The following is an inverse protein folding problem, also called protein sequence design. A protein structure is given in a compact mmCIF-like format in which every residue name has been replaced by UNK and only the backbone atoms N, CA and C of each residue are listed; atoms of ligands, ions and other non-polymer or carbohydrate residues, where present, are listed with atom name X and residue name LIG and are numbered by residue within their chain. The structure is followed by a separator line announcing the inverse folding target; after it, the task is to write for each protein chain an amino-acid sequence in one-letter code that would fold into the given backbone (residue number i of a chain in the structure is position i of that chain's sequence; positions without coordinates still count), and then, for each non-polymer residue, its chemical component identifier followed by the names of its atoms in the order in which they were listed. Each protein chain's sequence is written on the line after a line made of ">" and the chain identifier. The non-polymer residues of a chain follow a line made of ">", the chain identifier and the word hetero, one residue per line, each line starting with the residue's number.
data_IF_412159996254
#
_entry.id   IF_412159996254
#
_cell.length_a   1.000
_cell.length_b   1.000
_cell.length_c   1.000
_cell.angle_alpha   90.00
_cell.angle_beta   90.00
_cell.angle_gamma   90.00
#
_symmetry.space_group_name_H-M   'P 1'
#
loop_
_entity.id
_entity.type
_entity.pdbx_description
1 polymer ?
#
# COMPACT_ATOMS: atom_id res chain seq x y z
N UNK A 1 7.99 21.21 31.48
CA UNK A 1 7.77 21.01 30.63
C UNK A 1 7.37 19.55 30.01
N UNK A 2 6.24 18.93 28.93
CA UNK A 2 5.28 18.13 28.88
C UNK A 2 6.27 17.33 28.00
N UNK A 3 6.45 15.68 28.41
CA UNK A 3 6.48 14.44 27.50
C UNK A 3 7.27 14.60 26.10
N UNK A 4 8.23 14.22 25.86
CA UNK A 4 8.91 13.97 24.99
C UNK A 4 7.93 12.80 23.58
N UNK A 5 7.15 13.05 23.03
CA UNK A 5 6.49 12.46 22.25
C UNK A 5 7.43 11.14 21.34
N UNK A 6 7.02 10.49 22.29
CA UNK A 6 7.80 9.30 21.27
C UNK A 6 6.71 8.77 20.35
N UNK A 7 7.44 9.15 19.06
CA UNK A 7 6.69 8.52 17.61
C UNK A 7 6.67 7.24 17.94
N UNK A 8 5.77 6.65 18.34
CA UNK A 8 5.64 5.32 17.93
C UNK A 8 6.18 4.74 16.89
N UNK A 9 6.76 4.14 16.60
CA UNK A 9 7.01 3.98 15.23
C UNK A 9 6.18 2.53 14.81
N UNK A 10 5.33 3.16 14.02
CA UNK A 10 4.30 2.23 13.30
C UNK A 10 5.54 1.49 11.80
N UNK A 11 5.37 -0.25 12.50
CA UNK A 11 6.04 -0.96 11.50
C UNK A 11 4.68 -1.73 11.02
N UNK A 12 4.62 -1.28 9.23
CA UNK A 12 3.40 -1.51 8.31
C UNK A 12 4.08 -3.03 8.04
N UNK A 13 2.85 -3.86 7.88
CA UNK A 13 3.36 -5.24 7.66
C UNK A 13 3.15 -5.31 6.10
N UNK A 14 3.66 -5.73 5.13
CA UNK A 14 3.55 -5.95 3.80
C UNK A 14 2.83 -7.26 3.58
N UNK A 15 2.10 -7.30 2.78
CA UNK A 15 0.45 -8.03 2.69
C UNK A 15 0.01 -8.08 1.25
N UNK A 16 -0.34 -9.44 0.90
CA UNK A 16 -1.62 -9.59 -0.57
C UNK A 16 -2.38 -8.69 0.21
N UNK A 17 -3.52 -8.18 -1.43
CA UNK A 17 -4.93 -7.64 -0.33
C UNK A 17 -5.61 -9.20 -0.06
N UNK A 18 -5.96 -10.18 -0.51
CA UNK A 18 -6.45 -10.73 0.07
C UNK A 18 -6.23 -11.46 1.30
N UNK A 19 -5.01 -11.32 1.81
CA UNK A 19 -4.10 -11.80 3.14
C UNK A 19 -4.78 -10.89 4.02
N UNK A 20 -5.21 -9.61 3.66
CA UNK A 20 -5.90 -8.56 4.79
C UNK A 20 -7.19 -9.11 5.23
N UNK A 21 -7.44 -9.46 6.65
CA UNK A 21 -8.47 -10.10 7.22
C UNK A 21 -8.57 -9.23 8.88
N UNK A 22 -7.79 -8.29 8.98
CA UNK A 22 -7.89 -7.61 10.16
C UNK A 22 -7.70 -5.68 10.34
N UNK A 23 -7.85 -5.25 10.95
CA UNK A 23 -7.57 -3.24 11.00
C UNK A 23 -6.24 -3.52 11.45
N UNK A 24 -5.47 -2.72 11.07
CA UNK A 24 -4.14 -2.63 10.78
C UNK A 24 -2.98 -1.56 10.17
N UNK A 25 -1.49 -1.52 10.41
CA UNK A 25 -0.92 -0.27 9.45
C UNK A 25 -0.29 -1.50 8.06
N UNK A 26 -0.37 -1.63 7.03
CA UNK A 26 0.38 -2.80 5.77
C UNK A 26 0.77 -1.93 4.80
N UNK A 27 1.39 -2.54 4.59
CA UNK A 27 2.14 -2.32 3.17
C UNK A 27 1.95 -3.15 2.19
N UNK A 28 1.28 -2.44 0.72
CA UNK A 28 0.78 -3.05 -0.03
C UNK A 28 1.44 -2.64 -1.39
N UNK A 29 1.45 -3.29 -2.67
CA UNK A 29 2.41 -3.59 -3.89
C UNK A 29 1.24 -3.87 -4.52
N UNK A 30 0.68 -2.65 -5.57
CA UNK A 30 -0.26 -3.40 -6.92
C UNK A 30 -0.16 -2.38 -7.87
N UNK A 31 -0.74 -2.39 -8.91
CA UNK A 31 -1.03 -1.29 -9.53
C UNK A 31 -2.18 -0.57 -9.73
N UNK A 32 -2.30 0.74 -9.96
CA UNK A 32 -3.39 1.55 -9.99
C UNK A 32 -4.50 1.18 -10.79
N UNK A 33 -5.69 0.44 -10.46
CA UNK A 33 -6.72 0.04 -11.44
C UNK A 33 -7.41 1.18 -11.85
N UNK A 34 -7.93 2.22 -11.32
CA UNK A 34 -8.68 3.43 -11.83
C UNK A 34 -8.39 4.47 -10.62
N UNK A 35 -8.74 5.82 -10.92
CA UNK A 35 -7.70 6.95 -10.58
C UNK A 35 -9.44 7.59 -10.13
N UNK A 36 -9.75 8.07 -9.26
CA UNK A 36 -10.63 8.83 -8.24
C UNK A 36 -10.22 10.08 -7.69
N UNK A 37 -11.29 11.32 -7.44
CA UNK A 37 -11.01 12.29 -6.93
C UNK A 37 -10.19 12.05 -5.59
N UNK A 38 -10.44 11.80 -4.52
CA UNK A 38 -10.04 10.94 -3.15
C UNK A 38 -9.33 10.10 -3.57
N UNK A 39 -8.66 9.65 -4.01
CA UNK A 39 -7.77 8.18 -3.94
C UNK A 39 -8.16 7.40 -5.59
N UNK A 40 -7.23 6.25 -5.03
CA UNK A 40 -7.47 5.43 -6.56
C UNK A 40 -8.04 4.13 -6.01
N UNK A 41 -8.33 3.09 -6.67
CA UNK A 41 -8.28 1.61 -6.27
C UNK A 41 -7.14 0.91 -7.12
N UNK A 42 -6.24 0.38 -6.06
CA UNK A 42 -5.59 -0.34 -6.37
C UNK A 42 -5.26 -1.95 -6.54
N UNK A 43 -4.87 -2.61 -7.28
CA UNK A 43 -5.13 -4.01 -7.58
C UNK A 43 -3.46 -5.08 -7.34
N UNK A 44 -3.83 -5.94 -6.52
CA UNK A 44 -2.44 -6.69 -6.91
C UNK A 44 -2.42 -7.97 -7.09
N UNK A 45 -3.44 -8.12 -8.11
CA UNK A 45 -3.33 -9.29 -9.03
C UNK A 45 -4.44 -10.46 -7.98
N UNK A 46 -4.19 -10.20 -6.74
CA UNK A 46 -5.31 -11.05 -5.08
C UNK A 46 -6.36 -10.83 -5.20
N UNK A 47 -6.90 -9.48 -5.06
CA UNK A 47 -7.76 -8.80 -4.86
C UNK A 47 -7.84 -6.91 -5.52
N UNK A 48 -8.86 -6.40 -4.91
CA UNK A 48 -8.55 -4.72 -4.82
C UNK A 48 -9.49 -4.36 -3.83
N UNK A 49 -8.61 -3.20 -3.51
CA UNK A 49 -8.37 -2.35 -2.31
C UNK A 49 -8.71 -0.86 -2.73
N UNK A 50 -9.56 -0.04 -2.04
CA UNK A 50 -9.60 1.35 -2.29
C UNK A 50 -8.37 2.08 -1.52
N UNK A 51 -7.40 3.00 -1.82
CA UNK A 51 -6.84 3.53 -1.45
C UNK A 51 -7.15 5.29 -1.29
N UNK A 52 -7.50 5.85 -0.01
CA UNK A 52 -7.38 7.01 -0.38
C UNK A 52 -6.18 8.18 0.17
N UNK A 53 -6.37 9.03 -0.70
CA UNK A 53 -4.82 9.90 -0.69
C UNK A 53 -4.39 10.46 1.05
N UNK A 54 -3.51 10.65 1.06
CA UNK A 54 -2.97 11.52 2.70
C UNK A 54 -3.51 13.17 2.24
N UNK A 55 -4.12 13.62 3.79
CA UNK A 55 -4.02 15.40 3.41
C UNK A 55 -3.15 16.17 2.76
N UNK A 56 -3.19 17.01 1.46
CA UNK A 56 -2.69 17.59 0.27
C UNK A 56 -1.44 16.77 -0.65
N UNK A 57 -2.05 15.79 -0.71
CA UNK A 57 -1.55 14.88 -2.13
C UNK A 57 -2.11 15.59 -3.59
N UNK A 58 -1.30 15.36 -3.84
CA UNK A 58 -1.13 16.15 -5.24
C UNK A 58 -0.79 15.06 -6.57
N UNK A 59 -1.68 14.43 -6.89
CA UNK A 59 -2.00 13.03 -7.46
C UNK A 59 -1.68 12.81 -9.37
N UNK A 60 -0.60 14.24 -9.66
CA UNK A 60 -0.42 14.78 -10.71
C UNK A 60 0.65 13.97 -12.22
N UNK A 61 1.16 12.75 -10.92
CA UNK A 61 1.89 11.76 -11.83
C UNK A 61 1.76 10.48 -11.45
N UNK A 62 0.30 10.07 -10.90
CA UNK A 62 -0.34 9.03 -10.68
C UNK A 62 -1.35 8.73 -12.34
N UNK A 63 -1.04 7.37 -12.59
CA UNK A 63 -1.96 7.32 -13.43
C UNK A 63 -1.97 5.72 -13.53
N UNK A 64 -3.40 5.24 -14.01
CA UNK A 64 -3.68 4.36 -14.08
C UNK A 64 -2.66 3.21 -14.77
N UNK A 65 -2.72 1.77 -14.42
CA UNK A 65 -2.06 1.22 -15.31
C UNK A 65 -0.60 1.22 -14.06
N UNK A 66 -0.31 2.43 -13.18
CA UNK A 66 1.07 2.21 -12.67
C UNK A 66 1.10 1.35 -11.34
N UNK A 67 2.43 0.92 -11.37
CA UNK A 67 2.68 0.15 -9.98
C UNK A 67 2.67 0.83 -8.98
N UNK A 68 2.64 1.07 -8.01
CA UNK A 68 2.59 1.68 -6.38
C UNK A 68 3.12 0.93 -5.49
N UNK A 69 3.74 1.35 -4.40
CA UNK A 69 4.20 0.57 -3.00
C UNK A 69 2.77 1.94 -2.45
N UNK A 70 2.10 1.26 -1.16
CA UNK A 70 1.07 1.61 -0.51
C UNK A 70 1.46 1.50 0.74
N UNK A 71 1.91 2.62 1.74
CA UNK A 71 1.97 2.39 3.66
C UNK A 71 1.06 2.83 3.91
N UNK A 72 -0.08 2.14 4.58
CA UNK A 72 -1.49 2.87 5.24
C UNK A 72 -2.00 2.16 6.13
N UNK A 73 -3.09 2.60 6.67
CA UNK A 73 -3.73 2.07 7.65
C UNK A 73 -5.01 2.10 7.33
N UNK A 74 -5.59 0.86 8.21
CA UNK A 74 -6.76 0.29 7.74
C UNK A 74 -7.80 0.12 9.19
N UNK A 75 -8.44 1.33 9.29
CA UNK A 75 -8.88 1.33 10.52
C UNK A 75 -10.63 1.14 10.78
N UNK A 76 -11.58 1.13 9.58
CA UNK A 76 -12.83 0.30 9.51
C UNK A 76 -12.67 -0.80 8.42
N UNK A 77 -13.56 -0.11 7.22
CA UNK A 77 -14.11 -1.44 6.47
C UNK A 77 -12.62 -1.74 5.87
N UNK A 78 -12.40 -3.44 5.19
CA UNK A 78 -11.46 -3.83 5.68
C UNK A 78 -10.88 -4.00 3.64
N UNK A 79 -11.39 -2.94 2.68
CA UNK A 79 -11.54 -2.42 1.64
C UNK A 79 -10.99 -1.37 1.32
N UNK A 80 -10.92 -0.50 2.24
CA UNK A 80 -10.02 1.09 1.99
C UNK A 80 -8.98 1.19 3.33
N UNK A 81 -8.18 1.59 2.55
CA UNK A 81 -7.07 1.79 3.41
C UNK A 81 -6.66 3.38 3.21
N UNK A 82 -6.43 4.58 4.79
CA UNK A 82 -5.57 5.54 4.10
C UNK A 82 -3.93 5.10 4.17
N UNK A 83 -3.73 6.26 2.95
CA UNK A 83 -2.50 6.15 2.84
C UNK A 83 -1.85 7.09 3.43
N UNK A 84 -0.59 6.65 4.25
CA UNK A 84 0.48 7.19 4.54
C UNK A 84 1.75 8.05 3.41
N UNK A 85 1.54 7.08 3.40
CA UNK A 85 2.85 7.23 1.60
C UNK A 85 2.48 6.40 0.67
N UNK A 86 2.87 6.91 -0.18
CA UNK A 86 2.58 6.81 -1.56
C UNK A 86 3.86 6.57 -2.37
N UNK A 87 3.77 5.36 -2.84
CA UNK A 87 5.59 5.01 -3.85
C UNK A 87 5.11 4.58 -4.83
N UNK A 88 5.75 5.63 -5.78
CA UNK A 88 5.44 5.16 -7.60
C UNK A 88 6.71 3.85 -7.65
N UNK A 89 6.43 3.30 -8.61
CA UNK A 89 7.74 2.26 -8.77
C UNK A 89 8.11 1.84 -10.38
N UNK A 90 7.80 2.93 -11.31
CA UNK A 90 7.70 2.93 -12.39
C UNK A 90 9.07 2.58 -12.91
N UNK A 91 10.55 2.75 -12.50
CA UNK A 91 11.55 2.35 -12.61
C UNK A 91 12.13 0.64 -11.68
N UNK A 92 11.37 0.33 -11.25
CA UNK A 92 11.49 -0.81 -10.55
C UNK A 92 10.99 -2.11 -11.95
N UNK A 93 12.22 -2.92 -11.38
CA UNK A 93 11.30 -4.08 -12.43
C UNK A 93 10.49 -5.10 -11.94
N UNK A 94 9.76 -4.89 -11.98
CA UNK A 94 8.38 -5.72 -11.36
C UNK A 94 8.60 -7.28 -11.37
N UNK A 95 9.20 -7.84 -12.49
CA UNK A 95 9.50 -9.15 -13.02
C UNK A 95 10.33 -9.81 -11.82
N UNK A 96 11.27 -9.29 -11.59
CA UNK A 96 12.22 -9.35 -10.32
C UNK A 96 12.09 -9.26 -8.35
N UNK A 97 11.03 -7.84 -8.43
CA UNK A 97 10.49 -8.09 -7.28
C UNK A 97 9.56 -9.12 -6.80
N UNK A 98 8.92 -9.60 -7.93
CA UNK A 98 7.52 -10.47 -7.66
C UNK A 98 8.73 -11.94 -7.44
N UNK A 99 9.36 -12.37 -8.30
CA UNK A 99 10.52 -13.52 -8.08
C UNK A 99 10.72 -13.60 -6.56
N UNK A 100 11.43 -12.21 -5.87
CA UNK A 100 12.14 -12.19 -4.73
C UNK A 100 11.02 -12.30 -3.66
N UNK A 101 9.70 -12.08 -3.53
CA UNK A 101 8.77 -12.18 -3.04
C UNK A 101 8.22 -13.70 -2.83
N UNK A 102 8.13 -13.92 -4.46
CA UNK A 102 7.93 -15.90 -3.94
C UNK A 102 9.13 -16.84 -3.14
N UNK A 103 10.29 -16.07 -3.21
CA UNK A 103 11.53 -16.40 -2.83
C UNK A 103 11.40 -16.20 -1.33
N UNK A 104 10.80 -15.49 -0.93
CA UNK A 104 10.71 -14.59 0.57
C UNK A 104 9.36 -15.71 1.22
N UNK A 105 8.47 -15.79 0.54
CA UNK A 105 7.35 -16.96 1.27
C UNK A 105 7.93 -18.01 1.04
N UNK A 106 8.74 -18.80 0.13
CA UNK A 106 9.10 -20.34 0.40
C UNK A 106 10.22 -20.27 1.22
N UNK A 107 11.29 -19.43 1.69
CA UNK A 107 11.93 -19.76 3.10
C UNK A 107 11.40 -19.60 4.55
N UNK A 108 10.26 -18.75 4.70
CA UNK A 108 9.30 -18.98 6.12
C UNK A 108 8.68 -20.27 6.00
N UNK A 109 8.15 -21.30 4.52
CA UNK A 109 7.36 -22.29 5.33
C UNK A 109 8.51 -23.23 5.60
#
# INVERSE_FOLDING_TARGET
>A
MSISSFQKRFTYVEKQINEISTIGNYCIVGEISKIEDNGFQLSDETGEISVKYPEGFVHENLKEGNFVRIFGKIEGELNIIKSDIIQELHELDLNLYRKMRIIEKSLVE
#
